data_IF_733427474005
#
_entry.id   IF_733427474005
#
_cell.length_a   1.000
_cell.length_b   1.000
_cell.length_c   1.000
_cell.angle_alpha   90.00
_cell.angle_beta   90.00
_cell.angle_gamma   90.00
#
_symmetry.space_group_name_H-M   'P 1'
#
loop_
_entity.id
_entity.type
_entity.pdbx_description
1 polymer ?
#
# COMPACT_ATOMS: atom_id res chain seq x y z
N UNK A 1 7.81 0.11 -16.66
CA UNK A 1 7.53 -0.33 -15.42
C UNK A 1 6.10 -1.26 -15.27
N UNK A 2 6.82 -2.92 -15.27
CA UNK A 2 5.43 -3.54 -15.19
C UNK A 2 4.37 -2.80 -14.26
N UNK A 3 3.14 -3.44 -14.43
CA UNK A 3 2.07 -3.11 -13.86
C UNK A 3 1.61 -4.56 -12.33
N UNK A 4 2.39 -3.21 -10.86
CA UNK A 4 2.36 -4.36 -9.87
C UNK A 4 1.45 -5.11 -9.36
N UNK A 5 0.17 -5.36 -9.81
CA UNK A 5 -1.27 -5.93 -10.05
C UNK A 5 -0.67 -6.97 -10.62
N UNK A 6 -0.72 -6.59 -11.81
CA UNK A 6 -0.38 -7.83 -13.02
C UNK A 6 0.98 -8.91 -12.61
N UNK A 7 1.70 -8.33 -12.02
CA UNK A 7 3.18 -9.03 -11.64
C UNK A 7 2.57 -9.86 -10.49
N UNK A 8 2.27 -9.21 -9.02
CA UNK A 8 1.83 -9.91 -8.13
C UNK A 8 0.57 -11.32 -8.68
N UNK A 9 -0.47 -11.11 -9.55
CA UNK A 9 -1.34 -12.23 -9.91
C UNK A 9 -0.99 -13.12 -11.07
N UNK A 10 0.40 -12.83 -11.58
CA UNK A 10 0.67 -13.47 -13.03
C UNK A 10 0.43 -13.22 -13.78
N UNK A 11 -0.56 -11.95 -13.81
CA UNK A 11 -1.33 -12.16 -15.50
C UNK A 11 -0.69 -12.12 -16.70
N UNK A 12 -0.85 -12.92 -17.47
CA UNK A 12 -0.39 -13.36 -18.73
C UNK A 12 -1.32 -12.34 -19.94
N UNK A 13 -0.75 -11.65 -20.57
CA UNK A 13 -1.42 -11.00 -22.00
C UNK A 13 -2.18 -11.99 -22.87
N UNK A 14 -3.63 -11.64 -22.38
CA UNK A 14 -4.85 -12.34 -23.35
C UNK A 14 -5.45 -13.44 -21.94
N UNK A 15 -4.78 -13.46 -21.48
CA UNK A 15 -5.57 -14.42 -19.89
C UNK A 15 -6.76 -13.62 -19.81
N UNK A 16 -7.85 -14.58 -19.20
CA UNK A 16 -9.04 -13.92 -18.73
C UNK A 16 -8.98 -13.00 -17.79
N UNK A 17 -7.91 -12.75 -16.60
CA UNK A 17 -8.27 -11.90 -15.90
C UNK A 17 -7.55 -10.42 -16.51
N UNK A 18 -6.46 -10.58 -17.74
CA UNK A 18 -5.79 -9.00 -18.15
C UNK A 18 -7.14 -8.54 -19.02
N UNK A 19 -8.40 -9.68 -20.29
CA UNK A 19 -9.01 -9.19 -20.52
C UNK A 19 -10.31 -8.45 -19.71
N UNK A 20 -10.25 -8.57 -18.35
CA UNK A 20 -11.17 -8.25 -17.24
C UNK A 20 -10.40 -6.68 -16.90
N UNK A 21 -9.35 -6.50 -16.48
CA UNK A 21 -8.18 -5.72 -16.03
C UNK A 21 -8.49 -4.24 -17.23
N UNK A 22 -8.39 -5.26 -18.85
CA UNK A 22 -8.67 -4.31 -19.89
C UNK A 22 -9.88 -3.63 -20.03
N UNK A 23 -10.91 -3.75 -19.50
CA UNK A 23 -12.44 -3.23 -18.89
C UNK A 23 -12.81 -1.78 -18.53
N UNK A 24 -11.32 -1.90 -17.79
CA UNK A 24 -11.46 -0.77 -17.09
C UNK A 24 -10.04 -0.07 -17.41
N UNK A 25 -9.14 0.24 -18.34
CA UNK A 25 -8.06 1.05 -18.67
C UNK A 25 -7.21 2.13 -17.53
N UNK A 26 -8.40 3.26 -17.21
CA UNK A 26 -8.18 4.07 -16.18
C UNK A 26 -7.84 3.74 -14.83
N UNK A 27 -8.56 2.48 -14.85
CA UNK A 27 -7.88 2.53 -13.31
C UNK A 27 -7.03 1.49 -13.25
N UNK A 28 -6.72 0.74 -14.24
CA UNK A 28 -5.45 0.07 -14.30
C UNK A 28 -4.44 0.94 -14.30
N UNK A 29 -4.67 1.87 -15.00
CA UNK A 29 -3.38 2.56 -15.38
C UNK A 29 -3.20 4.02 -13.99
N UNK A 30 -4.65 4.71 -13.33
CA UNK A 30 -4.20 5.64 -11.62
C UNK A 30 -3.74 4.58 -11.03
N UNK A 31 -4.15 3.33 -10.68
CA UNK A 31 -3.70 2.21 -9.91
C UNK A 31 -2.40 2.35 -10.31
N UNK A 32 -1.20 1.82 -10.98
CA UNK A 32 0.15 1.76 -11.55
C UNK A 32 0.76 3.55 -11.29
N UNK A 33 -0.21 4.32 -11.83
CA UNK A 33 0.70 5.54 -11.40
C UNK A 33 0.47 6.06 -9.73
N UNK A 34 -0.61 5.46 -8.98
CA UNK A 34 -0.38 5.72 -7.30
C UNK A 34 0.92 5.51 -6.77
N UNK A 35 1.32 3.72 -7.27
CA UNK A 35 2.24 3.17 -6.90
C UNK A 35 3.32 3.87 -7.01
N UNK A 36 3.87 4.39 -7.98
CA UNK A 36 4.88 5.29 -7.97
C UNK A 36 4.96 6.11 -7.80
N UNK A 37 3.67 6.76 -7.93
CA UNK A 37 4.01 8.12 -6.60
C UNK A 37 4.37 8.16 -5.69
N UNK A 38 3.45 7.16 -4.83
CA UNK A 38 4.13 6.89 -3.48
C UNK A 38 5.32 6.43 -3.17
N UNK A 39 5.63 5.16 -4.05
CA UNK A 39 6.75 4.34 -3.56
C UNK A 39 8.19 4.71 -4.62
N UNK A 40 8.41 5.97 -5.32
CA UNK A 40 9.24 6.37 -5.66
C UNK A 40 9.28 8.17 -6.06
N UNK A 41 8.35 8.88 -5.72
CA UNK A 41 7.97 10.26 -5.40
C UNK A 41 8.61 10.78 -4.13
N UNK A 42 8.49 12.39 -4.06
CA UNK A 42 9.27 13.58 -2.99
C UNK A 42 8.50 12.83 -1.96
N UNK A 43 8.82 12.59 -0.70
CA UNK A 43 8.23 12.51 0.67
C UNK A 43 9.79 12.73 1.99
N UNK A 44 8.98 12.82 3.14
CA UNK A 44 9.94 13.16 3.97
C UNK A 44 9.98 11.65 4.96
N UNK A 45 8.98 10.81 4.46
CA UNK A 45 9.27 9.45 4.61
C UNK A 45 10.31 8.85 3.81
N UNK A 46 11.44 7.70 4.00
CA UNK A 46 12.35 6.71 3.39
C UNK A 46 11.43 6.36 2.32
N UNK A 47 11.98 5.66 1.60
CA UNK A 47 11.85 4.65 0.91
C UNK A 47 11.49 3.62 1.80
N UNK A 48 12.59 2.89 2.53
CA UNK A 48 12.83 1.55 3.19
C UNK A 48 11.47 2.39 4.26
N UNK A 49 11.47 3.15 5.00
CA UNK A 49 9.96 3.46 6.02
C UNK A 49 8.48 2.95 5.08
N UNK A 50 8.73 3.56 3.69
CA UNK A 50 7.02 3.22 3.13
C UNK A 50 6.95 1.87 3.08
N UNK A 51 8.04 1.17 2.44
CA UNK A 51 7.74 -0.35 2.02
C UNK A 51 7.76 -0.85 3.69
N UNK A 52 8.27 -0.90 4.61
CA UNK A 52 8.01 -0.98 6.15
C UNK A 52 6.58 -1.04 6.08
N UNK A 53 5.75 0.26 5.94
CA UNK A 53 4.83 0.32 6.37
C UNK A 53 3.64 -0.51 5.28
N UNK A 54 4.07 -0.67 4.18
CA UNK A 54 3.26 -1.57 3.20
C UNK A 54 3.82 -3.04 3.58
N UNK A 55 4.51 -3.36 4.17
CA UNK A 55 4.91 -4.73 4.30
C UNK A 55 3.42 -4.88 5.65
N UNK A 56 3.43 -4.41 6.38
CA UNK A 56 3.02 -4.49 7.74
C UNK A 56 1.83 -4.19 7.48
N UNK A 57 1.02 -3.25 6.54
CA UNK A 57 -0.68 -3.27 6.15
C UNK A 57 -0.82 -4.73 5.34
N UNK A 58 0.37 -5.08 4.92
CA UNK A 58 0.02 -5.82 3.72
C UNK A 58 -0.65 -7.61 4.58
N UNK A 59 0.34 -7.43 5.81
CA UNK A 59 0.65 -8.90 6.41
C UNK A 59 -0.74 -8.74 7.15
N UNK A 60 -1.19 -7.52 7.74
CA UNK A 60 -2.72 -7.13 8.69
C UNK A 60 -4.08 -7.88 7.20
N UNK A 61 -3.73 -7.35 6.31
CA UNK A 61 -4.51 -8.00 5.05
C UNK A 61 -4.06 -9.64 4.83
N UNK A 62 -3.18 -10.25 4.99
CA UNK A 62 -2.82 -11.63 5.24
C UNK A 62 -2.74 -11.77 3.92
N UNK A 63 -2.20 -10.97 2.44
CA UNK A 63 -1.53 -11.07 1.38
C UNK A 63 -0.32 -11.29 1.93
N UNK A 64 0.09 -12.94 1.84
CA UNK A 64 1.66 -13.07 1.48
C UNK A 64 2.31 -12.46 0.46
N UNK A 65 1.91 -12.65 -0.96
CA UNK A 65 2.52 -11.96 -2.07
C UNK A 65 2.51 -10.40 -2.25
N UNK A 66 1.81 -9.64 -1.66
CA UNK A 66 1.64 -8.48 -1.26
C UNK A 66 2.84 -7.96 -0.42
N UNK A 67 3.03 -8.83 0.74
CA UNK A 67 3.65 -8.89 1.75
C UNK A 67 5.42 -8.72 1.31
N UNK A 68 5.14 -9.96 0.56
CA UNK A 68 7.10 -10.37 -0.12
C UNK A 68 8.02 -9.41 -0.94
N UNK A 69 6.77 -8.53 -1.76
CA UNK A 69 6.65 -7.31 -2.72
C UNK A 69 7.86 -6.47 -1.85
N UNK A 70 7.73 -6.58 -0.86
CA UNK A 70 8.01 -5.03 -0.17
C UNK A 70 8.62 -5.62 1.16
N UNK A 71 8.53 -6.84 1.26
CA UNK A 71 9.46 -7.49 2.61
C UNK A 71 11.48 -6.80 1.80
N UNK A 72 11.29 -6.93 1.04
CA UNK A 72 12.77 -7.34 0.58
C UNK A 72 13.34 -5.57 0.30
N UNK A 73 12.68 -4.44 0.26
CA UNK A 73 12.62 -3.35 0.06
C UNK A 73 12.34 -2.28 1.32
N UNK A 74 11.82 -3.25 2.24
CA UNK A 74 11.62 -2.68 4.25
C UNK A 74 12.86 -2.16 4.50
N UNK A 75 13.31 -1.23 5.38
CA UNK A 75 14.14 -1.42 6.63
C UNK A 75 13.64 -0.85 7.45
N UNK A 76 14.62 -0.46 8.42
CA UNK A 76 14.52 0.18 9.93
C UNK A 76 14.86 1.65 10.27
N UNK A 77 13.92 1.74 10.81
CA UNK A 77 14.28 3.60 11.40
C UNK A 77 13.44 3.65 12.50
N UNK A 78 14.32 4.54 13.20
CA UNK A 78 13.25 4.45 14.93
C UNK A 78 11.90 5.19 14.69
N UNK A 79 11.89 6.06 13.95
CA UNK A 79 9.84 6.04 13.28
C UNK A 79 9.20 5.02 13.20
N UNK A 80 9.84 3.61 12.67
CA UNK A 80 9.10 2.56 12.27
C UNK A 80 7.74 2.13 13.05
N UNK A 81 8.35 2.20 15.07
CA UNK A 81 7.07 1.86 15.62
C UNK A 81 5.81 2.76 15.47
N UNK A 82 6.36 4.53 15.50
CA UNK A 82 4.96 5.30 15.42
C UNK A 82 4.04 4.99 14.05
N UNK A 83 5.08 4.91 13.12
CA UNK A 83 4.31 4.68 11.73
C UNK A 83 3.24 3.30 11.48
N UNK A 84 4.19 2.59 12.02
CA UNK A 84 3.10 0.95 12.03
C UNK A 84 2.08 0.86 12.97
N UNK A 85 1.84 2.12 14.01
CA UNK A 85 0.87 2.16 14.92
C UNK A 85 0.08 2.69 14.29
N UNK A 86 0.40 3.76 13.83
CA UNK A 86 -0.82 4.62 13.32
C UNK A 86 -1.79 3.93 11.30
N UNK A 87 -0.88 2.88 10.74
CA UNK A 87 -0.87 2.06 10.14
C UNK A 87 -1.98 0.94 10.49
N UNK A 88 -1.60 0.56 11.45
CA UNK A 88 -2.31 -0.37 12.32
C UNK A 88 -3.91 -0.02 12.18
N UNK A 89 -3.82 1.32 13.35
CA UNK A 89 -5.39 1.75 13.69
C UNK A 89 -5.92 2.42 12.20
N UNK A 90 -5.63 3.08 11.24
CA UNK A 90 -6.26 3.31 9.61
C UNK A 90 -6.47 1.73 9.30
N UNK A 91 -5.83 0.68 9.33
CA UNK A 91 -6.02 -0.92 8.70
C UNK A 91 -7.45 -1.69 9.36
N UNK A 92 -7.04 -1.40 10.95
CA UNK A 92 -7.96 -2.15 11.60
C UNK A 92 -9.50 -1.42 12.39
N UNK A 93 -9.21 -0.15 12.53
CA UNK A 93 -9.71 0.41 13.57
C UNK A 93 -10.37 2.18 13.06
N UNK A 94 -10.31 2.44 11.99
CA UNK A 94 -10.35 3.95 10.77
C UNK A 94 -11.09 4.49 11.55
N UNK A 95 -12.32 4.33 12.19
CA UNK A 95 -13.11 4.92 12.73
C UNK A 95 -12.70 5.62 14.67
N UNK A 96 -11.26 4.80 14.86
CA UNK A 96 -10.86 5.46 16.01
C UNK A 96 -9.95 6.27 15.53
N UNK A 97 -9.77 7.15 14.61
CA UNK A 97 -8.56 7.98 13.91
C UNK A 97 -9.10 9.42 14.86
N UNK A 98 -7.95 9.46 15.47
CA UNK A 98 -8.44 11.17 16.57
C UNK A 98 -6.77 12.34 16.25
N UNK A 99 -7.16 13.20 16.18
CA UNK A 99 -5.95 14.32 16.46
C UNK A 99 -4.92 13.68 17.30
N UNK A 100 -5.08 13.44 18.05
CA UNK A 100 -3.85 12.89 19.19
C UNK A 100 -2.78 11.99 18.50
N UNK A 101 -3.63 11.09 17.39
CA UNK A 101 -3.06 9.95 16.72
C UNK A 101 -1.73 11.02 15.68
N UNK A 102 -2.65 11.76 15.37
CA UNK A 102 -1.95 13.00 14.29
C UNK A 102 -0.73 13.63 15.03
N UNK A 103 -0.76 14.12 16.13
CA UNK A 103 0.26 14.60 16.81
C UNK A 103 1.08 14.05 17.39
N UNK A 104 0.90 12.60 17.48
CA UNK A 104 1.65 11.82 17.76
C UNK A 104 2.68 11.46 16.60
N UNK A 105 2.20 11.55 15.44
CA UNK A 105 3.17 11.58 13.96
C UNK A 105 4.15 13.13 14.09
N UNK A 106 3.62 14.04 14.63
CA UNK A 106 4.44 15.53 14.47
C UNK A 106 5.30 15.07 15.16
N UNK A 107 5.15 14.41 16.69
CA UNK A 107 5.81 14.52 17.55
C UNK A 107 7.24 13.96 17.46
N UNK A 108 6.77 12.52 16.64
CA UNK A 108 8.36 11.85 16.12
C UNK A 108 8.90 12.82 14.90
N UNK A 109 8.59 13.86 14.72
CA UNK A 109 9.32 14.95 12.97
C UNK A 109 8.71 14.75 11.94
N UNK A 110 7.56 14.00 11.55
CA UNK A 110 6.61 14.31 10.46
C UNK A 110 6.26 15.48 10.39
N UNK A 111 6.53 16.30 9.03
CA UNK A 111 5.76 17.14 8.70
C UNK A 111 4.46 16.81 8.41
N UNK A 112 3.13 17.93 8.57
CA UNK A 112 2.03 17.59 8.05
C UNK A 112 1.54 16.88 7.12
N UNK A 113 2.61 17.42 6.08
CA UNK A 113 2.22 16.78 4.41
C UNK A 113 2.67 15.25 4.43
N UNK A 114 3.67 14.71 5.10
CA UNK A 114 4.40 13.36 5.28
C UNK A 114 3.17 12.43 6.30
N UNK A 115 2.66 13.28 7.26
CA UNK A 115 1.62 12.45 7.75
C UNK A 115 0.29 12.20 6.76
N UNK A 116 0.20 13.39 5.84
CA UNK A 116 -0.89 12.90 4.52
C UNK A 116 -0.44 11.64 3.71
N UNK A 117 0.83 11.92 3.11
CA UNK A 117 1.35 10.69 2.39
C UNK A 117 1.23 9.29 2.92
N UNK A 118 1.91 9.54 4.82
CA UNK A 118 1.64 7.87 5.13
C UNK A 118 0.32 7.76 5.11
N UNK A 119 -1.05 8.06 5.23
CA UNK A 119 -2.44 7.80 5.52
C UNK A 119 -2.39 7.54 3.92
N UNK A 120 -2.33 7.90 2.64
CA UNK A 120 -2.56 7.98 1.17
C UNK A 120 -1.90 6.52 1.14
N UNK A 121 -0.27 5.90 1.13
CA UNK A 121 0.32 4.90 1.52
C UNK A 121 -0.40 3.83 1.94
N UNK A 122 -1.40 4.01 3.13
CA UNK A 122 -1.81 3.05 4.00
C UNK A 122 -3.32 2.46 3.46
N UNK A 123 -3.46 3.56 2.86
CA UNK A 123 -4.97 3.59 1.96
C UNK A 123 -4.94 2.62 0.23
N UNK A 124 -4.14 2.92 0.15
CA UNK A 124 -3.17 2.39 -1.28
C UNK A 124 -3.18 0.98 -1.01
N UNK A 125 -2.14 0.79 0.02
CA UNK A 125 -1.88 -0.86 0.04
C UNK A 125 -2.90 -1.53 0.43
N UNK A 126 -4.09 -0.80 1.52
CA UNK A 126 -5.32 -1.54 1.36
C UNK A 126 -6.01 -1.96 0.41
N UNK A 127 -5.90 -1.10 -0.26
CA UNK A 127 -6.84 -1.37 -1.90
C UNK A 127 -6.04 -2.12 -2.42
N UNK A 128 -4.99 -2.28 -2.77
CA UNK A 128 -4.20 -3.48 -3.10
C UNK A 128 -4.91 -4.73 -2.68
N UNK A 129 -4.53 -4.59 -1.84
CA UNK A 129 -5.00 -6.30 -1.09
C UNK A 129 -6.31 -6.54 -1.23
N UNK A 130 -7.22 -5.51 -1.14
CA UNK A 130 -8.67 -6.24 -1.47
C UNK A 130 -8.88 -6.23 -2.54
N UNK A 131 -7.82 -5.82 -3.68
CA UNK A 131 -8.19 -6.17 -5.47
C UNK A 131 -7.58 -7.05 -6.24
N UNK A 132 -6.44 -7.24 -5.16
CA UNK A 132 -5.84 -9.05 -4.97
C UNK A 132 -6.57 -9.93 -4.70
N UNK A 133 -7.52 -9.61 -3.28
CA UNK A 133 -8.27 -10.65 -3.28
C UNK A 133 -9.58 -10.71 -4.04
N UNK A 134 -9.84 -10.00 -4.51
CA UNK A 134 -11.19 -9.72 -5.78
C UNK A 134 -10.32 -10.74 -7.26
N UNK A 135 -9.30 -10.56 -7.73
CA UNK A 135 -8.84 -11.19 -8.78
C UNK A 135 -8.81 -12.35 -8.43
N UNK A 136 -8.28 -13.06 -7.62
CA UNK A 136 -7.66 -14.25 -7.24
C UNK A 136 -8.90 -15.16 -6.59
N UNK A 137 -10.18 -14.15 -6.76
CA UNK A 137 -11.36 -14.66 -6.46
C UNK A 137 -12.12 -15.53 -8.16
N UNK A 138 -11.99 -14.58 -8.76
CA UNK A 138 -12.42 -14.19 -10.53
C UNK A 138 -11.42 -15.01 -11.13
N UNK A 139 -10.28 -15.58 -10.70
CA UNK A 139 -9.92 -16.65 -11.33
C UNK A 139 -10.12 -17.87 -10.97
N UNK A 140 -10.49 -18.27 -10.06
CA UNK A 140 -10.74 -19.40 -8.97
C UNK A 140 -12.08 -19.51 -9.48
N UNK A 141 -12.97 -19.04 -10.64
CA UNK A 141 -14.31 -19.12 -11.14
C UNK A 141 -14.76 -19.80 -12.17
#
# INVERSE_FOLDING_TARGET
MADVIDELMGIAPGSKLDGLRALRPDVRLATQASEVAIFEGESGLTRTERHAVALHVAELNGDAALAEHHRAKAGDSPRIPVLLAHATMLTMAPDQATPEAIQTLIAAGLAPRDVVMLSQLVAHVNYEARLLAGLRLLEAA
#
